data_IF_208824657152
#
_entry.id   IF_208824657152
#
_cell.length_a   1.000
_cell.length_b   1.000
_cell.length_c   1.000
_cell.angle_alpha   90.00
_cell.angle_beta   90.00
_cell.angle_gamma   90.00
#
_symmetry.space_group_name_H-M   'P 1'
#
loop_
_entity.id
_entity.type
_entity.pdbx_description
1 polymer ?
#
# COMPACT_ATOMS: atom_id res chain seq x y z
N UNK A 1 7.50 -0.48 22.36
CA UNK A 1 6.25 -1.20 22.12
C UNK A 1 5.41 0.13 21.89
N UNK A 2 4.98 0.33 20.22
CA UNK A 2 3.98 1.51 19.75
C UNK A 2 2.41 1.49 20.71
N UNK A 3 2.15 1.68 21.74
CA UNK A 3 1.15 1.91 22.52
C UNK A 3 0.02 2.86 21.53
N UNK A 4 -1.02 3.19 21.59
CA UNK A 4 -2.08 4.36 20.94
C UNK A 4 -1.42 5.39 21.38
N UNK A 5 -1.13 5.68 22.39
CA UNK A 5 -0.43 6.90 23.22
C UNK A 5 1.12 7.46 21.97
N UNK A 6 1.82 6.64 21.54
CA UNK A 6 2.78 6.56 20.79
C UNK A 6 2.23 7.19 19.65
N UNK A 7 0.85 6.69 18.63
CA UNK A 7 0.63 6.73 18.00
C UNK A 7 0.02 8.18 17.67
N UNK A 8 -0.10 8.76 18.64
CA UNK A 8 -0.65 10.25 18.95
C UNK A 8 0.51 10.91 19.10
N UNK A 9 1.85 10.57 19.75
CA UNK A 9 2.80 11.87 20.00
C UNK A 9 3.57 11.45 18.44
N UNK A 10 3.38 10.98 17.75
CA UNK A 10 4.23 10.42 16.36
C UNK A 10 3.14 11.80 15.09
N UNK A 11 1.73 11.55 15.65
CA UNK A 11 0.82 12.35 14.65
C UNK A 11 1.61 13.96 14.95
N UNK A 12 1.87 14.18 16.32
CA UNK A 12 2.42 15.60 16.36
C UNK A 12 3.60 15.89 15.94
N UNK A 13 4.28 15.13 16.04
CA UNK A 13 5.84 14.88 15.44
C UNK A 13 6.02 15.37 13.61
N UNK A 14 5.02 14.50 13.22
CA UNK A 14 4.74 14.47 11.53
C UNK A 14 4.16 15.74 11.20
N UNK A 15 2.99 15.90 11.99
CA UNK A 15 2.60 17.25 11.86
C UNK A 15 3.20 18.55 12.13
N UNK A 16 4.26 18.92 13.32
CA UNK A 16 5.54 19.38 13.23
C UNK A 16 6.61 19.40 12.21
N UNK A 17 6.85 18.65 11.68
CA UNK A 17 7.25 18.46 10.08
C UNK A 17 6.77 18.93 9.22
N UNK A 18 5.33 19.41 9.12
CA UNK A 18 4.89 19.96 8.09
C UNK A 18 4.20 18.75 7.15
N UNK A 19 3.81 17.53 7.76
CA UNK A 19 3.21 16.73 6.60
C UNK A 19 1.59 17.14 6.73
N UNK A 20 0.82 16.80 5.80
CA UNK A 20 -0.54 16.99 5.73
C UNK A 20 -1.52 15.51 6.50
N UNK A 21 -2.44 15.74 6.62
CA UNK A 21 -3.18 14.28 7.19
C UNK A 21 -3.31 13.26 6.24
N UNK A 22 -3.19 13.24 4.93
CA UNK A 22 -2.97 12.15 3.90
C UNK A 22 -2.00 11.75 4.46
N UNK A 23 -0.55 12.46 4.31
CA UNK A 23 0.69 11.62 4.66
C UNK A 23 1.00 11.29 6.26
N UNK A 24 0.45 11.62 7.24
CA UNK A 24 0.15 11.09 8.30
C UNK A 24 -0.20 10.08 8.38
N UNK A 25 -1.52 9.93 7.83
CA UNK A 25 -2.46 8.77 7.87
C UNK A 25 -1.61 7.61 7.11
N UNK A 26 -0.97 7.92 5.71
CA UNK A 26 -0.09 6.36 5.33
C UNK A 26 1.19 6.49 6.18
N UNK A 27 2.23 7.32 6.38
CA UNK A 27 3.11 7.08 7.51
C UNK A 27 2.68 6.40 8.67
N UNK A 28 1.35 6.50 9.17
CA UNK A 28 1.24 5.60 10.20
C UNK A 28 0.16 4.33 10.40
N UNK A 29 0.00 4.24 8.28
CA UNK A 29 -0.97 2.87 8.26
C UNK A 29 -2.58 3.09 8.98
N UNK A 30 -2.89 4.09 9.22
CA UNK A 30 -4.09 4.54 9.71
C UNK A 30 -5.06 5.11 8.70
N UNK A 31 -6.34 4.84 8.71
CA UNK A 31 -7.23 6.22 8.26
C UNK A 31 -6.79 7.68 8.13
N UNK A 32 -7.47 8.51 7.13
CA UNK A 32 -7.74 9.80 7.38
C UNK A 32 -8.23 10.46 8.42
N UNK A 33 -9.53 9.62 8.62
CA UNK A 33 -10.33 9.97 9.95
C UNK A 33 -9.73 9.91 11.18
N UNK A 34 -8.45 8.24 11.40
CA UNK A 34 -7.77 8.29 12.40
C UNK A 34 -6.29 9.34 12.53
N UNK A 35 -6.06 9.34 11.61
CA UNK A 35 -5.32 10.81 11.29
C UNK A 35 -5.73 11.93 11.92
N UNK A 36 -6.44 12.65 11.67
CA UNK A 36 -7.37 13.90 12.20
C UNK A 36 -7.64 13.63 13.72
N UNK A 37 -8.56 12.50 14.17
CA UNK A 37 -8.72 12.52 15.58
C UNK A 37 -7.13 12.35 16.72
N UNK A 38 -6.39 11.80 16.07
CA UNK A 38 -4.84 11.42 16.24
C UNK A 38 -4.26 12.94 17.26
N UNK A 39 -4.21 13.89 15.57
CA UNK A 39 -3.67 14.88 15.62
C UNK A 39 -4.76 15.88 16.81
N UNK A 40 -6.08 16.34 16.59
CA UNK A 40 -7.11 16.82 17.65
C UNK A 40 -6.96 16.31 18.83
N UNK A 41 -7.27 14.89 19.25
CA UNK A 41 -7.25 14.45 20.54
C UNK A 41 -6.10 14.67 21.32
N UNK A 42 -4.89 15.02 20.36
CA UNK A 42 -3.17 15.60 21.02
C UNK A 42 -3.42 16.63 21.34
N UNK A 43 -4.34 17.71 20.49
CA UNK A 43 -4.28 19.22 21.31
C UNK A 43 -5.14 19.00 22.89
N UNK A 44 -5.82 18.02 22.79
CA UNK A 44 -6.54 17.99 24.06
C UNK A 44 -8.18 18.00 24.09
N UNK A 45 -8.32 17.84 22.47
CA UNK A 45 -9.82 17.41 22.28
C UNK A 45 -10.39 16.18 23.00
N UNK A 46 -11.45 16.25 23.36
CA UNK A 46 -12.53 14.95 23.84
C UNK A 46 -13.50 14.50 22.89
N UNK A 47 -12.40 14.08 21.75
CA UNK A 47 -13.56 13.33 20.49
C UNK A 47 -13.81 12.13 20.54
N UNK A 48 -14.79 11.09 20.13
CA UNK A 48 -14.78 10.03 19.66
C UNK A 48 -13.58 9.35 18.34
N UNK A 49 -13.21 8.44 18.85
CA UNK A 49 -12.33 7.32 17.81
C UNK A 49 -13.55 6.86 16.53
N UNK A 50 -12.63 7.22 15.45
CA UNK A 50 -12.93 6.70 14.32
C UNK A 50 -12.81 5.27 14.02
N UNK A 51 -13.71 4.33 13.78
CA UNK A 51 -13.31 3.08 13.79
C UNK A 51 -12.49 2.48 12.49
N UNK A 52 -11.53 2.37 13.31
CA UNK A 52 -10.27 1.53 12.44
C UNK A 52 -9.88 0.92 12.96
N UNK A 53 -8.94 0.12 12.13
CA UNK A 53 -7.96 -1.18 12.52
C UNK A 53 -6.69 -0.11 12.84
N UNK A 54 -5.61 -0.23 13.40
CA UNK A 54 -4.39 0.00 13.42
C UNK A 54 -3.63 -1.39 12.80
N UNK A 55 -2.36 -1.75 12.14
CA UNK A 55 -2.19 -3.19 11.24
C UNK A 55 -0.44 -2.35 11.68
N UNK A 56 0.28 -2.90 12.77
CA UNK A 56 1.69 -2.74 13.17
C UNK A 56 2.74 -4.08 12.38
N UNK A 57 2.97 -4.04 11.33
CA UNK A 57 3.65 -4.61 10.30
C UNK A 57 5.14 -4.22 10.29
N UNK A 58 5.86 -3.45 11.57
CA UNK A 58 7.04 -3.33 11.59
C UNK A 58 8.36 -4.37 11.82
N UNK A 59 7.76 -5.72 12.48
CA UNK A 59 8.08 -6.56 12.69
C UNK A 59 8.63 -7.52 11.51
N UNK A 60 7.49 -7.79 10.80
CA UNK A 60 7.91 -7.96 8.98
C UNK A 60 8.76 -7.05 8.51
N UNK A 61 8.57 -5.64 8.20
CA UNK A 61 9.47 -4.62 7.51
C UNK A 61 10.87 -4.45 7.98
N UNK A 62 11.00 -5.20 9.56
CA UNK A 62 12.58 -4.43 10.00
C UNK A 62 13.26 -5.76 9.83
N UNK A 63 12.45 -6.63 9.16
CA UNK A 63 13.48 -8.03 8.99
C UNK A 63 13.08 -8.62 7.43
N UNK A 64 14.05 -8.59 6.89
CA UNK A 64 14.45 -9.25 5.38
C UNK A 64 13.87 -11.10 5.30
N UNK A 65 14.61 -11.17 6.40
CA UNK A 65 13.19 -12.55 6.66
C UNK A 65 12.06 -13.14 6.76
N UNK A 66 11.79 -12.10 7.45
CA UNK A 66 10.01 -12.24 7.40
C UNK A 66 9.41 -11.74 5.86
N UNK A 67 10.16 -11.08 5.75
CA UNK A 67 9.24 -9.75 4.53
C UNK A 67 9.84 -11.08 3.02
N UNK A 68 11.05 -11.81 3.05
CA UNK A 68 10.93 -12.99 1.87
C UNK A 68 9.84 -13.84 1.82
N UNK A 69 9.52 -14.02 2.75
CA UNK A 69 8.67 -15.08 3.33
C UNK A 69 6.99 -15.15 3.34
N UNK A 70 6.69 -13.62 3.54
CA UNK A 70 5.80 -13.30 3.00
C UNK A 70 5.73 -12.77 1.66
N UNK A 71 6.79 -12.02 0.75
CA UNK A 71 6.88 -12.29 -0.69
C UNK A 71 6.69 -13.23 -1.41
N UNK A 72 6.83 -14.37 -0.72
CA UNK A 72 7.08 -16.20 -1.40
C UNK A 72 5.40 -16.35 -1.41
N UNK A 73 5.02 -15.75 0.11
CA UNK A 73 3.73 -16.57 0.18
C UNK A 73 2.37 -15.46 -0.61
N UNK A 74 3.02 -14.14 -1.05
CA UNK A 74 2.03 -13.37 -1.48
C UNK A 74 2.03 -14.07 -3.39
N UNK A 75 3.34 -13.90 -3.52
CA UNK A 75 3.70 -15.05 -5.12
C UNK A 75 3.04 -16.14 -5.12
N UNK A 76 2.92 -16.83 -4.39
CA UNK A 76 2.13 -18.07 -4.59
C UNK A 76 0.70 -18.46 -4.54
N UNK A 77 0.14 -17.51 -4.04
CA UNK A 77 -1.32 -16.81 -3.89
C UNK A 77 -1.58 -16.26 -5.56
N UNK A 78 -0.72 -15.29 -5.54
CA UNK A 78 -0.92 -14.60 -7.35
C UNK A 78 -0.90 -15.66 -8.13
N UNK A 79 0.22 -16.60 -8.42
CA UNK A 79 0.14 -17.89 -8.78
C UNK A 79 -0.78 -18.41 -9.20
N UNK A 80 -1.23 -18.85 -7.95
CA UNK A 80 -2.69 -19.56 -8.06
C UNK A 80 -4.15 -18.44 -8.80
N UNK A 81 -4.24 -17.50 -8.69
CA UNK A 81 -4.86 -16.91 -9.12
C UNK A 81 -4.78 -16.47 -11.19
N UNK A 82 -3.60 -16.43 -11.56
CA UNK A 82 -3.14 -16.48 -13.11
C UNK A 82 -3.41 -17.60 -13.12
N UNK A 83 -3.50 -18.91 -12.60
CA UNK A 83 -3.48 -20.48 -13.21
C UNK A 83 -4.70 -20.91 -12.90
N UNK A 84 -5.85 -19.77 -12.45
CA UNK A 84 -7.34 -19.48 -12.26
C UNK A 84 -7.72 -18.96 -13.47
N UNK A 85 -6.60 -18.13 -13.94
CA UNK A 85 -7.00 -17.04 -15.30
C UNK A 85 -7.87 -15.75 -14.86
N UNK A 86 -7.86 -16.06 -13.40
CA UNK A 86 -8.24 -14.44 -13.12
C UNK A 86 -7.78 -13.30 -13.54
N UNK A 87 -5.95 -13.01 -13.60
CA UNK A 87 -5.36 -12.25 -14.51
C UNK A 87 -3.90 -12.95 -15.10
N UNK A 88 -3.46 -11.98 -15.95
CA UNK A 88 -2.65 -12.31 -17.23
C UNK A 88 -1.38 -12.88 -16.37
N UNK A 89 -0.47 -13.47 -16.53
CA UNK A 89 1.07 -13.21 -16.18
C UNK A 89 1.61 -11.55 -16.29
N UNK A 90 2.00 -10.78 -15.06
CA UNK A 90 2.49 -10.05 -15.32
C UNK A 90 4.17 -9.61 -16.08
N UNK A 91 4.29 -8.80 -16.42
CA UNK A 91 5.18 -8.23 -17.04
C UNK A 91 6.30 -7.53 -16.22
N UNK A 92 5.39 -6.75 -15.50
CA UNK A 92 6.55 -5.66 -14.39
C UNK A 92 5.35 -6.06 -13.11
N UNK A 93 6.30 -5.76 -12.35
CA UNK A 93 5.83 -5.30 -10.49
C UNK A 93 6.42 -4.22 -10.35
N UNK A 94 5.41 -3.78 -9.97
CA UNK A 94 5.66 -2.22 -9.50
C UNK A 94 5.23 -1.76 -7.92
N UNK A 95 6.60 -1.45 -7.30
CA UNK A 95 6.71 -1.35 -5.76
C UNK A 95 5.94 0.38 -5.56
N UNK A 96 5.42 0.48 -4.58
CA UNK A 96 4.50 1.35 -4.21
C UNK A 96 5.48 2.16 -3.30
N UNK A 97 5.98 3.22 -3.60
CA UNK A 97 6.84 3.83 -2.68
C UNK A 97 6.10 4.41 -1.21
N UNK A 98 7.08 3.90 -0.09
CA UNK A 98 7.96 3.55 0.32
C UNK A 98 7.83 1.50 0.37
N UNK A 99 7.09 1.67 1.22
CA UNK A 99 5.83 0.36 1.71
C UNK A 99 6.16 -1.04 1.26
N UNK A 100 6.04 -0.72 -0.45
CA UNK A 100 5.17 -1.87 -1.38
C UNK A 100 6.94 -2.32 -1.74
N UNK A 101 8.03 -1.32 -1.90
CA UNK A 101 9.47 -1.39 -2.78
C UNK A 101 9.89 -3.36 -2.18
N UNK A 102 10.52 -3.10 -1.36
CA UNK A 102 10.87 -3.90 -0.79
C UNK A 102 9.76 -5.66 -1.11
N UNK A 103 8.99 -5.76 -0.48
CA UNK A 103 7.80 -6.86 -1.12
C UNK A 103 7.35 -6.70 -2.75
N UNK A 104 7.56 -5.71 -3.16
CA UNK A 104 7.70 -5.80 -4.82
C UNK A 104 9.15 -6.27 -5.28
N UNK A 105 10.09 -6.58 -4.86
CA UNK A 105 11.15 -6.54 -4.86
C UNK A 105 11.82 -8.57 -4.88
N UNK A 106 10.93 -8.92 -3.90
CA UNK A 106 10.45 -10.03 -3.62
C UNK A 106 9.65 -10.95 -4.51
N UNK A 107 8.76 -10.09 -4.76
CA UNK A 107 7.85 -10.65 -5.82
C UNK A 107 8.50 -10.98 -7.46
N UNK A 108 8.72 -9.61 -7.61
CA UNK A 108 9.29 -9.69 -8.91
C UNK A 108 10.41 -10.70 -9.47
N UNK A 109 11.05 -11.18 -8.33
CA UNK A 109 12.16 -12.20 -8.61
C UNK A 109 11.74 -13.69 -8.40
N UNK A 110 10.53 -14.02 -7.80
CA UNK A 110 9.73 -15.03 -7.61
C UNK A 110 9.07 -15.52 -9.10
N UNK A 111 8.26 -14.52 -9.57
CA UNK A 111 7.42 -14.33 -10.48
C UNK A 111 8.70 -14.20 -11.93
N UNK A 112 9.97 -14.36 -11.66
CA UNK A 112 10.63 -13.61 -12.93
C UNK A 112 10.39 -12.72 -14.11
N UNK A 113 9.77 -11.80 -13.40
CA UNK A 113 9.49 -10.37 -13.89
C UNK A 113 10.47 -9.07 -13.44
N UNK A 114 10.12 -8.38 -14.89
CA UNK A 114 10.76 -6.66 -14.79
C UNK A 114 10.07 -6.03 -12.75
N UNK A 115 11.27 -5.48 -12.39
CA UNK A 115 10.44 -4.33 -11.14
C UNK A 115 10.39 -3.01 -11.82
N UNK A 116 9.53 -2.13 -11.15
CA UNK A 116 9.81 -0.46 -11.17
C UNK A 116 8.94 0.02 -10.14
N UNK A 117 9.50 1.09 -9.70
CA UNK A 117 8.55 1.78 -8.62
C UNK A 117 7.78 2.91 -8.81
N UNK A 118 6.75 2.66 -8.15
CA UNK A 118 5.90 4.06 -8.63
C UNK A 118 5.48 4.68 -7.06
N UNK A 119 5.54 6.46 -7.11
CA UNK A 119 5.73 7.43 -6.07
C UNK A 119 4.22 8.01 -6.07
N UNK A 120 3.06 7.05 -5.75
CA UNK A 120 1.36 8.15 -5.99
C UNK A 120 1.58 9.50 -5.67
N UNK A 121 0.94 10.28 -6.18
CA UNK A 121 0.68 11.40 -5.68
C UNK A 121 0.13 11.82 -4.25
N UNK A 122 0.50 12.82 -3.79
CA UNK A 122 0.26 12.97 -2.20
C UNK A 122 0.02 14.14 -2.12
N UNK A 123 -1.08 14.56 -1.50
CA UNK A 123 -2.07 15.95 -1.37
C UNK A 123 -1.33 17.37 -0.96
N UNK A 124 -0.19 17.82 -1.87
CA UNK A 124 0.85 18.83 -1.67
C UNK A 124 1.27 19.97 -2.80
N UNK A 125 0.74 19.16 -4.27
CA UNK A 125 1.64 19.84 -5.21
C UNK A 125 2.25 19.55 -5.94
N UNK A 126 2.88 18.15 -5.95
CA UNK A 126 3.84 17.76 -6.84
C UNK A 126 3.36 15.95 -7.78
N UNK A 127 3.61 16.27 -8.72
CA UNK A 127 3.03 15.08 -9.90
C UNK A 127 3.55 13.25 -9.04
N UNK A 128 2.61 12.61 -9.32
CA UNK A 128 2.78 11.02 -8.58
C UNK A 128 3.86 10.70 -9.95
N UNK A 129 5.14 9.62 -9.89
CA UNK A 129 5.85 9.24 -11.06
C UNK A 129 5.85 7.76 -11.27
N UNK A 130 6.01 7.59 -11.92
CA UNK A 130 6.72 6.17 -12.88
C UNK A 130 8.01 6.23 -12.25
N UNK A 131 9.07 5.06 -11.85
CA UNK A 131 10.51 5.81 -11.88
C UNK A 131 11.01 5.60 -13.12
N UNK A 132 11.68 6.62 -13.73
CA UNK A 132 12.87 6.29 -14.81
C UNK A 132 13.50 6.20 -15.00
N UNK A 133 14.46 5.26 -13.92
CA UNK A 133 15.36 4.35 -13.34
C UNK A 133 15.30 2.65 -13.56
N UNK A 134 14.06 2.75 -13.56
CA UNK A 134 13.44 0.97 -13.21
C UNK A 134 12.89 0.71 -14.45
N UNK A 135 12.61 -0.22 -14.58
CA UNK A 135 11.43 -0.82 -16.08
C UNK A 135 10.28 0.16 -16.55
N UNK A 136 10.54 0.30 -17.84
CA UNK A 136 9.10 1.17 -18.05
C UNK A 136 7.92 0.21 -17.81
N UNK A 137 7.01 1.19 -17.90
CA UNK A 137 5.36 0.62 -18.13
C UNK A 137 4.69 0.21 -19.25
N UNK A 138 5.11 0.96 -20.55
CA UNK A 138 4.41 1.49 -21.91
C UNK A 138 4.08 0.16 -22.37
N UNK A 139 2.95 -0.28 -22.81
CA UNK A 139 2.36 -1.23 -22.96
C UNK A 139 2.53 -2.82 -22.78
N UNK A 140 2.74 -2.77 -21.14
CA UNK A 140 3.06 -3.60 -20.17
C UNK A 140 1.99 -3.94 -19.03
N UNK A 141 1.87 -5.54 -19.05
CA UNK A 141 1.10 -5.90 -17.68
C UNK A 141 1.48 -5.24 -16.06
N UNK A 142 1.50 -4.57 -15.46
CA UNK A 142 1.89 -4.22 -14.46
C UNK A 142 0.89 -4.84 -13.30
N UNK A 143 1.35 -5.06 -12.28
CA UNK A 143 0.82 -5.80 -10.72
C UNK A 143 1.30 -4.63 -10.10
N UNK A 144 0.68 -4.30 -9.35
CA UNK A 144 1.22 -3.30 -8.12
C UNK A 144 1.33 -3.88 -6.82
N UNK A 145 1.84 -3.65 -6.16
CA UNK A 145 2.29 -4.64 -4.34
C UNK A 145 2.33 -2.77 -3.11
N UNK A 146 1.80 -3.02 -2.80
CA UNK A 146 1.65 -2.56 -1.07
C UNK A 146 1.70 -3.66 0.00
N UNK A 147 1.68 -3.05 1.30
CA UNK A 147 2.06 -3.04 2.44
C UNK A 147 0.60 -3.51 3.21
N UNK A 148 0.08 -1.98 2.78
CA UNK A 148 -1.59 -2.42 3.48
C UNK A 148 -2.57 -1.68 2.99
N UNK A 149 -3.72 -2.02 2.11
CA UNK A 149 -4.69 -1.31 1.59
C UNK A 149 -5.69 -0.87 2.73
N UNK A 150 -5.65 0.47 2.54
CA UNK A 150 -7.44 1.09 4.12
C UNK A 150 -8.33 1.07 2.69
N UNK A 151 -8.67 2.44 2.53
CA UNK A 151 -9.39 2.78 1.31
C UNK A 151 -9.24 2.44 -0.04
N UNK A 152 -8.32 1.76 -0.44
CA UNK A 152 -7.73 1.73 -1.86
C UNK A 152 -7.46 2.93 -2.89
N UNK A 153 -7.93 4.37 -2.10
CA UNK A 153 -7.57 5.46 -3.05
C UNK A 153 -6.20 5.81 -3.77
N UNK A 154 -5.20 5.60 -2.47
CA UNK A 154 -3.82 5.34 -3.16
C UNK A 154 -3.42 4.45 -4.62
N UNK A 155 -4.07 2.97 -4.07
CA UNK A 155 -4.19 1.96 -5.96
C UNK A 155 -5.16 2.79 -6.95
N UNK A 156 -6.22 3.41 -6.54
CA UNK A 156 -6.54 4.36 -7.59
C UNK A 156 -5.92 5.03 -8.32
N UNK A 157 -5.11 5.68 -7.75
CA UNK A 157 -4.24 7.34 -8.22
C UNK A 157 -3.06 6.17 -8.96
N UNK A 158 -2.32 5.07 -8.09
CA UNK A 158 -1.43 4.04 -8.62
C UNK A 158 -1.54 3.53 -10.02
N UNK A 159 -3.13 3.01 -10.51
CA UNK A 159 -3.51 3.02 -11.11
C UNK A 159 -3.65 3.85 -12.22
N UNK A 160 -4.20 5.04 -12.52
CA UNK A 160 -4.31 6.56 -12.96
C UNK A 160 -2.94 6.23 -13.92
N UNK A 161 -1.97 7.08 -13.29
CA UNK A 161 -0.19 6.84 -12.97
C UNK A 161 0.32 5.70 -14.53
N UNK A 162 -0.23 4.35 -14.01
CA UNK A 162 0.24 3.43 -15.03
C UNK A 162 -0.83 3.89 -16.07
N UNK A 163 -1.97 3.82 -16.26
CA UNK A 163 -2.41 3.88 -17.98
C UNK A 163 -1.88 5.58 -18.13
N UNK A 164 -1.63 6.15 -17.49
CA UNK A 164 -1.24 7.68 -18.06
C UNK A 164 0.36 7.19 -18.62
N UNK A 165 0.95 6.54 -18.13
CA UNK A 165 2.04 6.32 -18.59
C UNK A 165 2.02 4.97 -19.60
N UNK A 166 0.91 4.37 -20.16
CA UNK A 166 0.69 3.81 -21.27
C UNK A 166 0.40 2.65 -20.97
N UNK A 167 0.70 1.99 -19.93
CA UNK A 167 0.91 0.64 -19.13
C UNK A 167 -0.82 0.11 -18.77
N UNK A 168 -0.60 -1.34 -18.55
CA UNK A 168 -1.98 -1.76 -17.80
C UNK A 168 -1.97 -2.41 -16.74
N UNK A 169 -2.53 -1.56 -15.98
CA UNK A 169 -2.42 -2.11 -14.63
C UNK A 169 -3.75 -3.49 -14.06
N UNK A 170 -3.03 -4.44 -13.95
CA UNK A 170 -3.82 -6.12 -13.47
C UNK A 170 -4.27 -6.27 -12.74
N UNK A 171 -3.90 -5.18 -11.43
CA UNK A 171 -4.33 -5.96 -9.95
C UNK A 171 -3.82 -5.08 -9.01
N UNK A 172 -3.32 -5.31 -7.50
CA UNK A 172 -2.93 -5.25 -6.38
C UNK A 172 -2.85 -6.26 -5.39
N UNK A 173 -1.47 -6.58 -5.18
CA UNK A 173 -0.86 -7.54 -3.82
C UNK A 173 -0.89 -6.85 -2.93
N UNK A 174 -1.11 -7.04 -1.57
CA UNK A 174 -0.87 -6.36 -0.33
C UNK A 174 -1.02 -7.59 0.66
N UNK A 175 -0.32 -7.65 2.11
CA UNK A 175 -0.33 -7.92 3.67
C UNK A 175 -1.50 -8.32 3.64
N UNK A 176 -1.89 -7.05 4.04
CA UNK A 176 -3.09 -6.76 5.10
C UNK A 176 -4.13 -5.80 4.57
N UNK A 177 -5.86 -6.53 3.81
CA UNK A 177 -6.58 -5.67 3.14
C UNK A 177 -7.66 -5.28 4.59
N UNK A 178 -7.66 -3.85 4.62
CA UNK A 178 -8.27 -3.16 5.85
C UNK A 178 -10.02 -3.10 5.10
N UNK A 179 -9.98 -2.41 3.55
CA UNK A 179 -10.94 -2.02 2.84
C UNK A 179 -12.21 -2.92 2.73
N UNK A 180 -12.05 -4.33 2.91
CA UNK A 180 -12.89 -5.19 2.79
C UNK A 180 -13.40 -6.14 1.10
N UNK A 181 -13.01 -5.01 0.22
CA UNK A 181 -13.61 -5.31 -1.05
C UNK A 181 -12.31 -6.07 -1.72
N UNK A 182 -13.02 -7.07 -2.90
CA UNK A 182 -11.82 -7.54 -3.33
C UNK A 182 -11.60 -7.46 -4.49
N UNK A 183 -11.97 -6.08 -4.70
CA UNK A 183 -11.68 -5.38 -6.16
C UNK A 183 -11.25 -3.55 -6.05
N UNK A 184 -10.97 -3.06 -6.81
CA UNK A 184 -10.89 -1.67 -6.80
C UNK A 184 -11.04 -0.91 -8.66
N UNK A 185 -11.58 -0.68 -8.79
CA UNK A 185 -11.79 0.04 -10.35
C UNK A 185 -11.81 -1.11 -11.24
N UNK A 186 -12.66 -2.66 -10.84
CA UNK A 186 -12.53 -3.90 -11.45
C UNK A 186 -11.57 -4.42 -11.65
N UNK A 187 -10.04 -4.08 -11.29
CA UNK A 187 -8.53 -4.72 -10.81
C UNK A 187 -9.31 -5.58 -9.58
N UNK A 188 -8.47 -6.74 -9.53
CA UNK A 188 -8.45 -7.38 -8.61
C UNK A 188 -7.33 -7.34 -7.23
N UNK A 189 -7.91 -7.20 -5.64
CA UNK A 189 -7.00 -7.32 -4.59
C UNK A 189 -6.40 -8.49 -4.08
N UNK A 190 -5.64 -8.72 -4.25
CA UNK A 190 -4.60 -9.94 -3.78
C UNK A 190 -4.12 -9.13 -2.08
N UNK A 191 -4.82 -10.07 -1.40
CA UNK A 191 -4.16 -10.04 0.32
C UNK A 191 -4.06 -11.48 1.03
N UNK A 192 -2.77 -11.41 1.81
CA UNK A 192 -3.05 -12.26 2.42
C UNK A 192 -3.57 -12.52 4.11
N UNK A 193 -4.25 -11.44 4.74
CA UNK A 193 -4.80 -11.05 5.55
C UNK A 193 -5.37 -9.97 5.31
N UNK A 194 -7.05 -10.52 5.61
CA UNK A 194 -8.15 -9.59 5.60
C UNK A 194 -8.63 -8.81 7.58
N UNK A 195 -8.39 -7.49 7.27
CA UNK A 195 -9.00 -6.94 9.05
C UNK A 195 -10.10 -6.27 8.69
N UNK A 196 -11.13 -6.74 9.60
CA UNK A 196 -12.07 -6.15 9.61
C UNK A 196 -12.83 -5.82 11.02
N UNK A 197 -14.05 -4.90 11.27
CA UNK A 197 -14.43 -4.32 12.22
C UNK A 197 -15.70 -5.48 11.99
N UNK A 198 -15.96 -6.24 13.05
CA UNK A 198 -17.06 -7.19 13.11
C UNK A 198 -18.56 -6.44 13.24
N UNK A 199 -18.05 -5.07 13.84
CA UNK A 199 -19.16 -4.07 14.63
C UNK A 199 -19.54 -2.95 13.32
#
# INVERSE_FOLDING_TARGET
MRSPFNLMEKAKELRKRGLSIDEIAKELNVSRETAEYLIEKASGEDIEPPRDIYVDWEPVASSPTRLELLGKALSNLIMEEIERGKISYPEVVAGMISSGVPLASVIAKELGTKLTLIRPWHYGGGKGLVSEKFSEVSDKKVLVIDDVITTGRTAKYTFSLIREAGGHPIGIGVIVDKKGSDEIEGLPVFYLIRASTII
#
